data_IF_888107862187
#
_entry.id   IF_888107862187
#
_cell.length_a   1.000
_cell.length_b   1.000
_cell.length_c   1.000
_cell.angle_alpha   90.00
_cell.angle_beta   90.00
_cell.angle_gamma   90.00
#
_symmetry.space_group_name_H-M   'P 1'
#
loop_
_entity.id
_entity.type
_entity.pdbx_description
1 polymer ?
#
# COMPACT_ATOMS: atom_id res chain seq x y z
N UNK A 1 1.18 -14.67 -6.70
CA UNK A 1 2.09 -13.69 -7.13
C UNK A 1 0.97 -12.34 -6.99
N UNK A 2 1.52 -12.01 -5.44
CA UNK A 2 0.91 -10.49 -5.00
C UNK A 2 1.03 -9.28 -5.96
N UNK A 3 0.51 -8.35 -6.31
CA UNK A 3 0.57 -7.19 -7.73
C UNK A 3 0.93 -6.40 -6.29
N UNK A 4 2.22 -5.52 -6.38
CA UNK A 4 2.83 -4.19 -5.92
C UNK A 4 2.32 -3.19 -7.33
N UNK A 5 1.41 -2.19 -7.01
CA UNK A 5 1.28 -1.60 -8.32
C UNK A 5 2.02 -0.33 -8.85
N UNK A 6 2.87 -0.03 -8.40
CA UNK A 6 3.72 0.60 -8.89
C UNK A 6 4.58 -0.11 -9.87
N UNK A 7 4.96 0.71 -10.78
CA UNK A 7 5.82 -0.19 -11.90
C UNK A 7 7.10 -0.37 -11.79
N UNK A 8 8.22 -1.44 -11.66
CA UNK A 8 7.73 -2.62 -10.99
C UNK A 8 7.53 -3.21 -9.91
N UNK A 9 6.51 -3.73 -9.64
CA UNK A 9 6.08 -4.13 -8.24
C UNK A 9 6.86 -5.34 -7.78
N UNK A 10 7.73 -5.44 -8.07
CA UNK A 10 8.86 -6.35 -7.91
C UNK A 10 9.15 -6.81 -6.21
N UNK A 11 9.45 -8.00 -5.54
CA UNK A 11 9.79 -7.97 -4.57
C UNK A 11 10.74 -7.06 -3.78
N UNK A 12 10.27 -7.16 -2.39
CA UNK A 12 10.69 -5.88 -1.62
C UNK A 12 11.08 -4.56 -1.93
N UNK A 13 10.36 -4.66 -3.22
CA UNK A 13 10.43 -2.52 -3.54
C UNK A 13 9.16 -1.88 -2.79
N UNK A 14 8.29 -2.52 -1.82
CA UNK A 14 7.82 -2.00 -1.19
C UNK A 14 8.07 -1.45 0.69
N UNK A 15 9.77 -1.83 0.56
CA UNK A 15 10.14 -1.86 1.90
C UNK A 15 10.79 -0.60 2.41
N UNK A 16 11.25 0.51 1.12
CA UNK A 16 11.51 1.90 1.10
C UNK A 16 10.28 2.93 1.93
N UNK A 17 9.37 2.15 1.82
CA UNK A 17 7.95 2.53 2.08
C UNK A 17 7.38 2.53 3.60
N UNK A 18 7.83 1.15 3.82
CA UNK A 18 7.43 1.42 5.46
C UNK A 18 9.14 1.72 5.98
N UNK A 19 9.86 1.74 5.75
CA UNK A 19 11.15 2.21 6.57
C UNK A 19 12.06 3.26 5.24
N UNK A 20 12.11 4.51 5.46
CA UNK A 20 12.29 5.40 4.92
C UNK A 20 13.57 5.66 4.80
N UNK A 21 14.83 5.20 6.26
CA UNK A 21 15.68 5.18 6.52
C UNK A 21 16.70 3.75 5.62
N UNK A 22 15.70 2.69 5.24
CA UNK A 22 16.64 1.54 4.46
C UNK A 22 17.50 1.88 3.78
N UNK A 23 16.47 2.83 3.09
CA UNK A 23 17.41 3.91 1.44
C UNK A 23 18.47 4.49 1.75
N UNK A 24 18.79 5.03 3.09
CA UNK A 24 20.08 5.61 3.62
C UNK A 24 21.34 4.53 4.17
N UNK A 25 20.69 3.50 4.65
CA UNK A 25 21.60 2.12 5.59
C UNK A 25 21.87 1.13 4.95
N UNK A 26 21.08 1.06 3.26
CA UNK A 26 21.42 -0.16 2.35
C UNK A 26 21.16 0.43 0.77
N UNK A 27 22.66 0.81 0.54
CA UNK A 27 22.42 1.38 -0.99
C UNK A 27 22.02 0.70 -1.73
N UNK A 28 21.74 -0.75 -1.94
CA UNK A 28 21.14 -1.58 -2.98
C UNK A 28 19.64 -1.29 -2.59
N UNK A 29 19.41 -1.04 -1.62
CA UNK A 29 17.76 -0.32 -1.68
C UNK A 29 17.41 0.76 -2.29
N UNK A 30 16.85 1.05 -3.49
CA UNK A 30 17.12 2.78 -3.41
C UNK A 30 15.73 3.27 -2.93
N UNK A 31 15.67 4.35 -2.62
CA UNK A 31 14.71 5.26 -2.23
C UNK A 31 13.38 4.84 -2.78
N UNK A 32 12.49 5.65 -2.26
CA UNK A 32 10.90 4.96 -2.73
C UNK A 32 11.07 5.79 -3.99
N UNK A 33 10.57 4.85 -4.96
CA UNK A 33 10.46 5.10 -6.85
C UNK A 33 9.68 6.35 -6.87
N UNK A 34 9.07 6.24 -6.15
CA UNK A 34 7.58 7.14 -6.21
C UNK A 34 7.62 7.97 -4.79
N UNK A 35 8.62 9.11 -4.57
CA UNK A 35 8.77 10.23 -3.87
C UNK A 35 7.55 11.41 -3.87
N UNK A 36 6.18 10.84 -3.26
CA UNK A 36 5.27 11.72 -3.23
C UNK A 36 4.64 11.90 -1.62
N UNK A 37 4.90 12.54 -1.09
CA UNK A 37 4.58 13.24 0.36
C UNK A 37 3.01 12.56 0.58
N UNK A 38 2.13 12.61 0.23
CA UNK A 38 0.49 12.33 0.19
C UNK A 38 0.57 10.78 -0.53
N UNK A 39 1.12 10.08 -0.92
CA UNK A 39 1.07 8.59 -0.98
C UNK A 39 2.38 7.81 -0.11
N UNK A 40 3.23 8.42 0.24
CA UNK A 40 4.29 7.91 1.21
C UNK A 40 3.49 7.56 2.90
N UNK A 41 2.71 9.14 3.34
CA UNK A 41 1.86 9.29 4.18
C UNK A 41 0.41 8.17 4.07
N UNK A 42 0.17 8.08 3.07
CA UNK A 42 -0.87 7.06 2.68
C UNK A 42 -0.66 5.76 2.75
N UNK A 43 0.97 5.12 2.30
CA UNK A 43 1.37 3.80 2.50
C UNK A 43 1.18 3.70 4.41
N UNK A 44 2.29 4.55 4.51
CA UNK A 44 2.96 4.53 6.74
C UNK A 44 1.65 4.27 7.18
N UNK A 45 0.97 5.21 6.92
CA UNK A 45 -0.43 5.42 7.89
C UNK A 45 -1.03 4.46 8.32
N UNK A 46 -1.60 3.51 7.14
CA UNK A 46 -2.25 2.45 7.06
C UNK A 46 -1.98 1.36 7.68
N UNK A 47 -0.75 1.09 8.11
CA UNK A 47 -0.10 0.10 8.54
C UNK A 47 -0.04 0.54 9.88
N UNK A 48 0.38 2.06 10.05
CA UNK A 48 0.19 2.31 11.71
C UNK A 48 -1.07 2.61 12.45
N UNK A 49 -2.16 3.11 11.48
CA UNK A 49 -3.72 2.77 11.99
C UNK A 49 -3.93 1.42 12.48
N UNK A 50 -3.79 0.73 11.89
CA UNK A 50 -3.69 -0.93 12.41
C UNK A 50 -3.01 -1.41 13.67
N UNK A 51 -2.04 -1.24 13.55
CA UNK A 51 -0.74 -1.28 14.93
C UNK A 51 -1.53 0.16 15.92
N UNK A 52 -2.26 0.88 16.23
CA UNK A 52 -2.18 1.18 17.37
C UNK A 52 -3.71 0.96 17.60
N UNK A 53 -4.56 0.75 16.76
CA UNK A 53 -6.41 0.52 16.77
C UNK A 53 -6.82 -0.57 16.59
N UNK A 54 -6.23 -1.84 15.86
CA UNK A 54 -6.41 -2.93 15.44
C UNK A 54 -7.54 -2.28 14.40
N UNK A 55 -7.81 -1.33 14.21
CA UNK A 55 -8.60 -0.98 12.62
C UNK A 55 -8.02 0.07 11.82
N UNK A 56 -7.30 -0.75 10.56
CA UNK A 56 -7.41 0.35 9.52
C UNK A 56 -7.59 1.38 9.13
N UNK A 57 -9.14 1.71 9.88
CA UNK A 57 -10.02 2.77 8.91
C UNK A 57 -9.80 3.84 9.93
N UNK A 58 -9.21 3.68 11.09
CA UNK A 58 -9.64 4.84 12.58
C UNK A 58 -7.82 5.69 12.00
N UNK A 59 -8.51 6.95 11.61
CA UNK A 59 -6.51 7.36 10.92
C UNK A 59 -6.14 7.87 12.16
N UNK A 60 -4.39 7.45 12.16
CA UNK A 60 -3.81 8.44 13.35
C UNK A 60 -3.78 10.10 12.80
N UNK A 61 -3.60 10.04 11.24
CA UNK A 61 -3.92 11.15 11.05
C UNK A 61 -4.98 11.63 9.90
N UNK A 62 -6.03 12.29 10.54
CA UNK A 62 -7.02 13.18 10.01
C UNK A 62 -7.03 13.28 8.47
N UNK A 63 -6.11 13.87 7.93
CA UNK A 63 -5.48 14.57 6.59
C UNK A 63 -4.76 13.57 5.37
N UNK A 64 -4.62 12.19 6.24
CA UNK A 64 -4.31 10.92 5.38
C UNK A 64 -5.31 10.45 3.94
N UNK A 65 -5.15 10.42 2.83
CA UNK A 65 -5.63 10.18 1.91
C UNK A 65 -6.27 8.82 1.89
N UNK A 66 -5.63 7.68 2.90
CA UNK A 66 -6.72 6.69 3.08
C UNK A 66 -8.15 6.19 2.50
N UNK A 67 -8.57 5.86 2.05
CA UNK A 67 -10.30 5.57 1.79
C UNK A 67 -10.52 4.51 3.09
N UNK A 68 -11.24 4.58 3.73
CA UNK A 68 -12.31 3.30 4.06
C UNK A 68 -12.39 1.94 3.20
N UNK A 69 -11.79 0.31 3.65
CA UNK A 69 -11.44 -0.38 3.21
C UNK A 69 -12.17 -1.25 4.53
N UNK A 70 -13.59 -2.31 3.45
CA UNK A 70 -14.09 -3.58 4.14
C UNK A 70 -12.63 -4.71 4.16
N UNK A 71 -13.36 -5.20 5.27
CA UNK A 71 -11.96 -6.32 5.84
C UNK A 71 -12.18 -6.91 4.86
N UNK A 72 -11.16 -8.25 4.45
CA UNK A 72 -11.10 -9.46 4.07
C UNK A 72 -11.95 -9.95 3.64
N UNK A 73 -12.33 -10.29 4.97
CA UNK A 73 -13.72 -11.52 5.08
C UNK A 73 -15.07 -11.55 4.68
N UNK A 74 -15.14 -9.50 4.23
CA UNK A 74 -16.59 -9.38 3.78
C UNK A 74 -16.60 -9.05 2.56
N UNK A 75 -15.46 -8.63 1.89
CA UNK A 75 -15.53 -7.73 0.36
C UNK A 75 -14.63 -8.24 -0.05
N UNK A 76 -13.49 -9.23 0.45
CA UNK A 76 -12.56 -9.65 -0.50
C UNK A 76 -11.64 -8.69 -1.11
N UNK A 77 -11.27 -7.19 -0.22
CA UNK A 77 -11.27 -6.29 -0.76
C UNK A 77 -10.04 -5.89 0.20
N UNK A 78 -9.01 -5.46 -1.21
CA UNK A 78 -7.38 -4.96 -1.18
C UNK A 78 -6.97 -3.19 -1.25
N UNK A 79 -6.46 -2.74 -0.28
CA UNK A 79 -6.09 -1.17 -0.44
C UNK A 79 -4.86 -1.34 -1.51
N UNK A 80 -4.92 -0.54 -2.65
CA UNK A 80 -4.16 -0.26 -3.75
C UNK A 80 -3.89 1.06 -3.35
N UNK A 81 -2.40 0.81 -3.44
CA UNK A 81 -1.32 1.93 -3.85
C UNK A 81 -0.69 1.94 -4.65
N UNK A 82 -0.65 2.92 -5.94
CA UNK A 82 -0.35 3.28 -7.32
C UNK A 82 -0.35 4.59 -6.96
N UNK A 83 0.18 5.10 -8.46
CA UNK A 83 0.39 6.49 -9.15
C UNK A 83 -0.27 6.26 -10.45
N UNK A 84 -1.25 6.95 -10.58
CA UNK A 84 -1.48 7.32 -12.49
C UNK A 84 -0.82 8.08 -12.79
N UNK A 85 -0.77 7.58 -14.24
CA UNK A 85 -0.16 8.33 -15.18
C UNK A 85 0.26 9.52 -15.45
N UNK A 86 -0.71 10.30 -14.60
CA UNK A 86 -0.31 11.97 -14.40
C UNK A 86 1.01 11.61 -13.34
N UNK A 87 1.12 10.51 -12.74
CA UNK A 87 2.43 10.96 -11.37
C UNK A 87 1.49 11.32 -10.40
N UNK A 88 0.16 11.51 -10.23
CA UNK A 88 -0.66 11.60 -9.03
C UNK A 88 -0.99 10.29 -8.23
N UNK A 89 -0.82 10.46 -6.83
CA UNK A 89 -1.60 9.19 -6.13
C UNK A 89 -2.78 8.73 -6.30
N UNK A 90 -2.82 7.31 -6.71
CA UNK A 90 -3.77 6.44 -6.72
C UNK A 90 -3.95 5.57 -5.47
N UNK A 91 -4.96 6.04 -4.76
CA UNK A 91 -4.78 5.00 -3.11
C UNK A 91 -6.89 4.49 -3.37
N UNK A 92 -6.91 3.83 -3.50
CA UNK A 92 -8.23 2.89 -3.52
C UNK A 92 -8.59 1.68 -2.59
N UNK A 93 -9.82 1.34 -2.52
CA UNK A 93 -10.26 -0.11 -2.39
C UNK A 93 -9.98 -0.65 -3.42
N UNK A 94 -9.58 -1.89 -3.66
CA UNK A 94 -10.07 -2.59 -4.79
C UNK A 94 -10.48 -4.24 -4.51
N UNK A 95 -11.25 -4.83 -5.60
CA UNK A 95 -11.75 -6.62 -5.03
C UNK A 95 -10.81 -7.04 -5.76
N UNK A 96 -10.56 -8.21 -5.35
CA UNK A 96 -9.49 -9.17 -5.73
C UNK A 96 -9.92 -10.03 -6.65
N UNK A 97 -9.49 -10.21 -7.94
CA UNK A 97 -10.13 -10.60 -9.06
C UNK A 97 -10.33 -12.06 -8.68
N UNK A 98 -11.23 -13.00 -8.99
CA UNK A 98 -12.30 -14.02 -8.80
C UNK A 98 -11.03 -15.16 -9.56
N UNK A 99 -10.34 -14.93 -10.27
CA UNK A 99 -9.15 -15.78 -11.17
C UNK A 99 -8.06 -16.03 -10.41
N UNK A 100 -7.91 -14.89 -9.35
CA UNK A 100 -6.58 -15.03 -8.61
C UNK A 100 -7.10 -15.70 -6.98
N UNK A 101 -8.33 -15.17 -6.50
CA UNK A 101 -8.92 -15.81 -5.77
C UNK A 101 -9.11 -17.75 -6.01
N UNK A 102 -9.14 -18.44 -6.93
CA UNK A 102 -9.45 -19.33 -7.36
C UNK A 102 -8.00 -20.42 -7.66
N UNK A 103 -7.48 -19.93 -7.99
CA UNK A 103 -6.17 -20.13 -8.11
C UNK A 103 -5.34 -20.55 -6.44
N UNK A 104 -5.60 -19.57 -5.80
CA UNK A 104 -5.18 -19.77 -4.62
C UNK A 104 -6.06 -20.64 -3.51
N UNK A 105 -6.71 -21.39 -4.20
CA UNK A 105 -7.78 -22.59 -3.27
C UNK A 105 -6.61 -24.03 -3.67
N UNK A 106 -5.81 -24.10 -4.33
CA UNK A 106 -4.83 -25.12 -4.82
C UNK A 106 -4.02 -24.97 -4.39
#
# INVERSE_FOLDING_TARGET
>A
QGKFAVPEGLNGRDLPYYFPSLGIDVPELDFPIFNNTDFLNAFAHSFMSFAISLDPNIKVDPTNITPKCRTWSVGKTEKLFDKTNAGVPDVRPVQTDEALLERSQY
#
